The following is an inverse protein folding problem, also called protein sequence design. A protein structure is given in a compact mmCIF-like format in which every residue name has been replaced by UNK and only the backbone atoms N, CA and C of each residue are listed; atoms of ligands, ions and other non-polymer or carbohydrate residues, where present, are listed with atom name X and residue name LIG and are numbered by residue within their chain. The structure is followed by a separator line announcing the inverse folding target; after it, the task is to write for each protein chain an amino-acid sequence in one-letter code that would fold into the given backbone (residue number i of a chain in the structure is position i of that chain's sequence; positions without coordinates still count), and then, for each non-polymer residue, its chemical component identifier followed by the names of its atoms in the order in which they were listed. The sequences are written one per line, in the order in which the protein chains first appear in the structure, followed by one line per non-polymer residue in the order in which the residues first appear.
data_IF_836275398812
#
_entry.id   IF_836275398812
#
_cell.length_a   1.000
_cell.length_b   1.000
_cell.length_c   1.000
_cell.angle_alpha   90.00
_cell.angle_beta   90.00
_cell.angle_gamma   90.00
#
_symmetry.space_group_name_H-M   'P 1'
#
loop_
_entity.id
_entity.type
_entity.pdbx_description
1 polymer ?
#
# COMPACT_ATOMS: atom_id res chain seq x y z
N UNK A 1 29.19 -2.53 61.20
CA UNK A 1 28.97 -1.30 60.60
C UNK A 1 29.85 -2.06 59.05
N UNK A 2 28.41 -2.48 58.04
CA UNK A 2 28.69 -2.80 57.05
C UNK A 2 29.44 -1.89 55.83
N UNK A 3 30.01 -2.42 54.76
CA UNK A 3 31.09 -1.74 53.88
C UNK A 3 29.89 -0.79 53.10
N UNK A 4 30.67 -0.22 51.62
CA UNK A 4 29.53 0.61 50.94
C UNK A 4 29.20 -0.22 49.76
N UNK A 5 27.99 0.37 49.02
CA UNK A 5 27.77 -0.71 47.95
C UNK A 5 28.50 -0.09 46.85
N UNK A 6 28.82 -1.27 45.37
CA UNK A 6 29.14 -0.87 44.34
C UNK A 6 28.02 -0.55 43.61
N UNK A 7 28.22 0.78 43.19
CA UNK A 7 26.70 1.23 41.98
C UNK A 7 27.35 -0.03 40.97
N UNK A 8 26.82 -0.87 40.47
CA UNK A 8 26.52 -1.53 39.12
C UNK A 8 25.71 -0.45 37.97
N UNK A 9 26.17 0.07 37.67
CA UNK A 9 26.06 0.40 36.22
C UNK A 9 25.44 -0.80 35.33
N UNK A 10 24.08 -0.87 35.28
CA UNK A 10 23.45 -1.77 34.28
C UNK A 10 23.56 -0.91 33.11
N UNK A 11 23.99 -1.66 32.18
CA UNK A 11 23.90 -1.18 30.80
C UNK A 11 22.47 -1.19 30.02
N UNK A 12 21.83 -0.26 30.10
CA UNK A 12 20.35 0.14 29.11
C UNK A 12 20.33 -0.85 27.61
N UNK A 13 19.44 -1.39 27.69
CA UNK A 13 18.90 -2.83 26.63
C UNK A 13 17.84 -2.15 25.34
N UNK A 14 18.02 -1.47 24.31
CA UNK A 14 17.46 -1.11 23.17
C UNK A 14 17.71 -2.35 21.82
N UNK A 15 18.63 -3.62 22.01
CA UNK A 15 18.93 -4.35 20.91
C UNK A 15 17.90 -5.57 20.55
N UNK A 16 17.05 -5.41 21.65
CA UNK A 16 16.52 -6.51 21.10
C UNK A 16 14.60 -6.22 20.53
N UNK A 17 14.30 -4.85 20.96
CA UNK A 17 13.19 -4.57 20.30
C UNK A 17 13.96 -3.88 18.78
N UNK A 18 14.60 -3.45 18.34
CA UNK A 18 14.97 -2.95 17.08
C UNK A 18 15.41 -4.03 16.14
N UNK A 19 15.67 -5.38 16.54
CA UNK A 19 15.43 -6.53 15.52
C UNK A 19 13.96 -6.97 15.46
N UNK A 20 13.46 -7.29 16.17
CA UNK A 20 12.03 -7.52 15.76
C UNK A 20 11.46 -6.30 15.06
N UNK A 21 11.86 -5.53 14.98
CA UNK A 21 10.95 -4.21 14.33
C UNK A 21 11.55 -4.56 12.88
N UNK A 22 12.78 -4.61 12.63
CA UNK A 22 13.40 -4.76 11.30
C UNK A 22 12.99 -5.71 10.75
N UNK A 23 12.91 -6.63 11.39
CA UNK A 23 12.10 -8.26 11.10
C UNK A 23 10.70 -7.92 9.89
N UNK A 24 10.09 -7.42 11.17
CA UNK A 24 8.69 -7.03 10.70
C UNK A 24 8.89 -6.16 9.40
N UNK A 25 9.55 -5.28 9.16
CA UNK A 25 10.12 -4.46 7.65
C UNK A 25 10.14 -5.56 6.54
N UNK A 26 10.91 -6.35 6.89
CA UNK A 26 11.34 -7.32 5.84
C UNK A 26 10.60 -8.30 5.31
N UNK A 27 9.44 -8.54 6.16
CA UNK A 27 8.58 -9.87 5.80
C UNK A 27 7.79 -8.99 5.35
N UNK A 28 7.24 -7.89 5.58
CA UNK A 28 6.15 -6.96 4.99
C UNK A 28 6.57 -6.77 3.54
N UNK A 29 7.84 -6.65 3.16
CA UNK A 29 8.23 -6.38 2.41
C UNK A 29 8.31 -7.79 1.44
N UNK A 30 8.62 -8.75 1.87
CA UNK A 30 8.54 -10.18 1.32
C UNK A 30 7.03 -10.37 0.68
N UNK A 31 6.18 -9.75 1.46
CA UNK A 31 4.54 -10.19 1.52
C UNK A 31 4.31 -9.16 0.40
N UNK A 32 4.61 -8.01 0.39
CA UNK A 32 4.56 -7.20 -1.22
C UNK A 32 5.12 -7.72 -2.31
N UNK A 33 5.97 -8.56 -2.30
CA UNK A 33 6.98 -8.71 -3.76
C UNK A 33 5.72 -10.03 -3.85
N UNK A 34 5.81 -11.12 -2.93
CA UNK A 34 5.03 -12.19 -3.59
C UNK A 34 3.75 -11.63 -4.23
N UNK A 35 2.74 -10.86 -3.33
CA UNK A 35 1.55 -10.45 -3.90
C UNK A 35 2.14 -9.65 -4.99
N UNK A 36 2.73 -9.05 -5.31
CA UNK A 36 2.88 -7.98 -6.89
C UNK A 36 3.04 -9.21 -7.43
N UNK A 37 4.02 -10.28 -7.22
CA UNK A 37 4.62 -11.57 -8.51
C UNK A 37 2.89 -12.20 -8.83
N UNK A 38 2.06 -12.18 -7.96
CA UNK A 38 0.83 -12.84 -7.93
C UNK A 38 0.02 -12.01 -8.70
N UNK A 39 -0.07 -11.17 -8.64
CA UNK A 39 -1.06 -9.61 -9.33
C UNK A 39 -0.39 -9.19 -10.77
N UNK A 40 0.34 -9.23 -10.62
CA UNK A 40 1.03 -9.07 -12.16
C UNK A 40 2.15 -9.59 -12.28
N UNK A 41 2.83 -10.50 -12.89
CA UNK A 41 3.86 -11.28 -13.45
C UNK A 41 4.82 -10.54 -14.47
N UNK A 42 4.74 -9.87 -15.26
CA UNK A 42 4.96 -9.14 -16.38
C UNK A 42 5.52 -7.90 -15.35
N UNK A 43 4.61 -7.70 -14.57
CA UNK A 43 5.18 -6.21 -13.90
C UNK A 43 6.02 -6.31 -12.99
N UNK A 44 6.24 -7.75 -12.17
CA UNK A 44 6.75 -8.00 -11.32
C UNK A 44 8.13 -8.43 -11.98
N UNK A 45 8.46 -9.30 -12.48
CA UNK A 45 9.61 -9.39 -13.80
C UNK A 45 10.46 -8.12 -14.51
N UNK A 46 9.94 -6.82 -14.85
CA UNK A 46 10.31 -5.63 -15.22
C UNK A 46 10.67 -5.34 -13.90
N UNK A 47 10.10 -5.07 -12.48
CA UNK A 47 10.78 -4.30 -11.57
C UNK A 47 12.16 -5.55 -11.09
N UNK A 48 12.33 -6.46 -11.54
CA UNK A 48 13.77 -7.54 -11.57
C UNK A 48 14.85 -6.63 -12.14
N UNK A 49 14.35 -5.90 -12.84
CA UNK A 49 15.83 -5.21 -13.34
C UNK A 49 15.85 -3.94 -12.48
N UNK A 50 15.60 -3.18 -11.42
CA UNK A 50 15.70 -2.36 -10.61
C UNK A 50 16.37 -2.99 -9.67
N UNK A 51 17.42 -1.76 -8.96
CA UNK A 51 18.21 -2.06 -7.68
C UNK A 51 17.48 -2.46 -6.64
N UNK A 52 18.19 -3.26 -5.91
CA UNK A 52 16.85 -4.05 -4.34
C UNK A 52 16.42 -3.04 -3.63
N UNK A 53 17.02 -1.91 -2.95
CA UNK A 53 15.96 -0.69 -2.43
C UNK A 53 15.21 -0.30 -3.06
N UNK A 54 15.24 0.03 -4.55
CA UNK A 54 14.22 0.47 -5.13
C UNK A 54 12.75 -0.12 -5.19
N UNK A 55 13.22 -2.06 -5.63
CA UNK A 55 12.53 -2.48 -6.31
C UNK A 55 11.48 -3.26 -5.17
N UNK A 56 11.83 -2.98 -3.81
CA UNK A 56 11.25 -3.18 -2.73
C UNK A 56 9.95 -2.01 -2.70
N UNK A 57 10.53 -0.95 -2.59
CA UNK A 57 9.68 0.24 -2.27
C UNK A 57 8.53 0.36 -3.35
N UNK A 58 9.22 -0.16 -4.50
CA UNK A 58 8.30 -0.40 -5.84
C UNK A 58 6.99 -1.34 -5.46
N UNK A 59 7.51 -2.37 -4.57
CA UNK A 59 6.45 -3.25 -4.69
C UNK A 59 5.28 -3.03 -3.65
N UNK A 60 6.00 -2.22 -2.01
CA UNK A 60 5.56 -1.66 -0.84
C UNK A 60 4.09 -0.64 -1.84
N UNK A 61 4.62 0.34 -2.60
CA UNK A 61 3.82 1.27 -3.48
C UNK A 61 2.98 0.23 -4.57
N UNK A 62 3.44 -0.80 -5.39
CA UNK A 62 1.70 -1.48 -5.73
C UNK A 62 0.95 -1.90 -5.00
N UNK A 63 1.32 -2.80 -4.09
CA UNK A 63 0.65 -3.58 -3.42
C UNK A 63 -0.27 -2.51 -2.15
N UNK A 64 0.19 -1.24 -1.53
CA UNK A 64 -0.97 -0.43 -1.71
C UNK A 64 -1.93 -0.01 -2.53
N UNK A 65 -1.15 0.00 -3.54
CA UNK A 65 -1.99 0.58 -4.55
C UNK A 65 -3.40 -0.30 -5.09
N UNK A 66 -3.00 -1.55 -5.12
CA UNK A 66 -3.76 -2.66 -5.49
C UNK A 66 -4.81 -2.69 -4.53
N UNK A 67 -4.36 -3.11 -3.30
CA UNK A 67 -5.07 -3.37 -1.51
C UNK A 67 -6.58 -1.94 -1.74
N UNK A 68 -6.02 -0.85 -2.22
CA UNK A 68 -6.89 0.22 -2.44
C UNK A 68 -7.88 0.03 -3.86
N UNK A 69 -7.65 -0.66 -4.59
CA UNK A 69 -8.64 -1.08 -5.82
C UNK A 69 -9.11 -1.50 -5.10
N UNK A 70 -8.95 -2.97 -4.39
CA UNK A 70 -9.86 -4.37 -4.10
C UNK A 70 -10.76 -3.65 -2.76
N UNK A 71 -10.39 -2.51 -2.34
CA UNK A 71 -11.23 -2.34 -0.98
C UNK A 71 -12.54 -1.48 -1.84
N UNK A 72 -12.41 -1.06 -3.28
CA UNK A 72 -13.74 -0.15 -3.83
C UNK A 72 -14.11 -1.05 -4.92
N UNK A 73 -13.23 -2.43 -5.87
CA UNK A 73 -13.52 -2.93 -7.05
C UNK A 73 -14.21 -4.48 -6.40
N UNK A 74 -14.07 -4.78 -4.94
CA UNK A 74 -14.48 -6.41 -5.04
C UNK A 74 -15.84 -6.48 -5.19
N UNK A 75 -16.26 -7.51 -5.13
CA UNK A 75 -17.65 -8.07 -5.20
C UNK A 75 -18.58 -7.55 -3.73
N UNK A 76 -17.67 -8.16 -2.90
CA UNK A 76 -17.91 -7.65 -1.42
C UNK A 76 -18.21 -6.20 -1.37
N UNK A 77 -17.16 -5.05 -1.99
CA UNK A 77 -17.30 -3.65 -1.66
C UNK A 77 -18.35 -3.47 -2.65
N UNK A 78 -18.66 -3.85 -3.79
CA UNK A 78 -20.02 -3.40 -4.52
C UNK A 78 -21.12 -4.05 -3.77
N UNK A 79 -21.39 -5.16 -3.21
CA UNK A 79 -22.19 -5.64 -2.17
C UNK A 79 -22.95 -4.80 -0.99
N UNK A 80 -21.36 -4.38 -0.72
CA UNK A 80 -22.06 -3.53 1.25
C UNK A 80 -22.09 -1.94 0.64
N UNK A 81 -22.03 -1.73 -0.36
CA UNK A 81 -22.93 -0.21 -1.09
C UNK A 81 -21.93 0.90 -0.53
N UNK A 82 -22.25 1.78 -1.07
CA UNK A 82 -21.43 3.24 -1.79
C UNK A 82 -21.12 4.14 0.30
N UNK A 83 -21.98 4.09 0.70
CA UNK A 83 -21.33 4.56 2.00
C UNK A 83 -20.51 3.86 2.94
N UNK A 84 -20.27 2.68 2.57
CA UNK A 84 -19.36 1.51 3.45
C UNK A 84 -18.09 2.08 2.47
N UNK A 85 -17.98 2.06 0.94
CA UNK A 85 -16.99 2.21 0.46
C UNK A 85 -16.36 3.68 0.41
N UNK A 86 -17.24 4.53 0.84
CA UNK A 86 -16.57 6.02 1.54
C UNK A 86 -16.14 5.95 2.23
N UNK A 87 -16.94 5.28 3.46
CA UNK A 87 -15.85 5.16 4.98
C UNK A 87 -14.67 4.35 4.76
N UNK A 88 -14.81 3.23 4.12
CA UNK A 88 -13.22 2.77 4.12
C UNK A 88 -12.38 3.87 2.90
N UNK A 89 -12.66 4.79 2.62
CA UNK A 89 -11.72 5.68 2.04
C UNK A 89 -11.56 6.78 2.92
N UNK A 90 -11.98 7.05 3.70
CA UNK A 90 -12.05 8.07 4.71
C UNK A 90 -10.73 7.44 5.47
N UNK A 91 -10.88 6.20 5.65
CA UNK A 91 -10.25 5.44 7.16
C UNK A 91 -8.91 5.34 6.29
N UNK A 92 -8.45 4.78 5.12
CA UNK A 92 -7.26 4.66 4.23
C UNK A 92 -6.68 6.12 4.14
N UNK A 93 -7.07 7.45 3.54
CA UNK A 93 -6.78 8.57 3.25
C UNK A 93 -6.37 8.55 4.84
N UNK A 94 -7.40 8.65 6.26
CA UNK A 94 -6.47 9.37 7.35
C UNK A 94 -5.40 8.19 7.78
N UNK A 95 -5.21 7.06 7.57
CA UNK A 95 -3.61 6.60 7.93
C UNK A 95 -2.92 6.51 6.85
N UNK A 96 -3.31 7.22 5.53
CA UNK A 96 -1.66 7.82 5.13
C UNK A 96 -1.31 9.21 5.40
N UNK A 97 -2.28 9.63 5.95
CA UNK A 97 -1.68 11.20 6.32
C UNK A 97 -1.32 10.76 7.46
N UNK A 98 -1.39 9.98 8.42
CA UNK A 98 -0.48 9.85 9.25
C UNK A 98 0.68 9.23 9.39
N UNK A 99 0.83 8.46 8.31
CA UNK A 99 2.25 7.85 7.92
C UNK A 99 3.37 9.00 6.90
N UNK A 100 2.49 10.18 6.47
CA UNK A 100 3.29 11.44 5.89
C UNK A 100 3.66 12.38 6.56
N UNK A 101 2.90 12.05 8.00
CA UNK A 101 2.83 13.40 8.95
C UNK A 101 3.86 12.85 10.05
N UNK A 102 4.34 11.14 10.29
CA UNK A 102 5.31 11.14 10.85
C UNK A 102 6.48 11.29 10.41
N UNK A 103 6.64 11.22 8.78
CA UNK A 103 7.65 11.58 8.05
C UNK A 103 8.72 13.09 8.76
N UNK A 104 7.29 14.28 8.83
CA UNK A 104 7.77 15.48 8.91
C UNK A 104 8.41 15.84 10.45
N UNK A 105 7.95 15.00 11.34
CA UNK A 105 7.69 15.50 12.69
C UNK A 105 9.75 14.43 13.07
N UNK A 106 10.33 13.85 12.27
CA UNK A 106 11.46 13.20 12.68
C UNK A 106 12.59 13.75 12.24
N UNK A 107 12.66 15.04 13.67
CA UNK A 107 13.47 15.53 14.30
C UNK A 107 13.51 15.40 15.84
N UNK A 108 14.23 14.37 16.09
CA UNK A 108 14.58 14.24 17.39
C UNK A 108 13.57 13.02 18.37
N UNK A 109 13.66 11.86 18.63
CA UNK A 109 13.09 11.27 19.71
C UNK A 109 12.05 9.81 19.30
N UNK A 110 12.23 9.07 19.87
CA UNK A 110 11.43 7.56 19.78
C UNK A 110 9.86 7.28 19.99
N UNK A 111 9.26 8.30 19.41
CA UNK A 111 7.57 8.63 19.31
C UNK A 111 7.52 7.12 18.24
N UNK A 112 7.26 5.90 18.02
CA UNK A 112 6.47 5.28 17.19
C UNK A 112 5.32 5.17 17.24
N UNK A 113 5.01 4.89 16.20
CA UNK A 113 3.05 4.71 15.75
C UNK A 113 3.02 3.58 16.58
N UNK A 114 2.33 3.77 18.22
CA UNK A 114 1.76 2.35 18.34
C UNK A 114 0.97 1.94 18.18
N UNK A 115 0.50 1.62 16.94
CA UNK A 115 -0.77 0.77 16.30
C UNK A 115 0.47 -0.59 15.17
N UNK A 116 1.26 -0.46 14.71
CA UNK A 116 1.82 -1.80 13.58
C UNK A 116 1.68 -2.67 14.15
N UNK A 117 1.19 -3.51 15.25
CA UNK A 117 1.10 -4.91 15.62
C UNK A 117 -0.29 -5.31 14.53
N UNK A 118 -1.30 -4.40 14.30
CA UNK A 118 -2.41 -4.47 13.56
C UNK A 118 -2.46 -3.56 12.09
N UNK A 119 -1.12 -3.29 11.84
CA UNK A 119 -1.12 -2.74 10.11
C UNK A 119 -1.18 -3.71 9.51
N UNK A 120 -1.71 -3.70 8.03
CA UNK A 120 -0.97 -5.15 7.05
C UNK A 120 0.07 -4.53 6.71
N UNK A 121 0.22 -5.70 5.97
CA UNK A 121 2.08 -5.54 5.71
C UNK A 121 2.35 -4.31 4.22
N UNK A 122 1.37 -4.43 3.93
CA UNK A 122 1.42 -2.87 2.51
C UNK A 122 1.58 -1.58 3.18
N UNK A 123 1.27 -1.44 4.94
CA UNK A 123 0.96 -0.28 5.21
C UNK A 123 2.63 0.17 5.66
N UNK A 124 2.72 -1.08 6.80
CA UNK A 124 4.27 -1.61 7.19
C UNK A 124 5.17 -0.90 6.28
N UNK A 125 4.95 -1.61 5.11
CA UNK A 125 6.19 -1.65 4.07
C UNK A 125 6.23 0.20 3.28
N UNK A 126 4.83 0.47 3.41
CA UNK A 126 4.69 2.11 2.91
C UNK A 126 5.17 2.72 3.49
N UNK A 127 5.23 2.92 5.19
CA UNK A 127 5.50 3.71 5.99
C UNK A 127 7.43 3.46 6.41
N UNK A 128 7.95 2.75 6.12
CA UNK A 128 9.53 2.18 5.84
C UNK A 128 10.02 2.80 4.27
N UNK A 129 9.02 2.87 3.19
CA UNK A 129 9.45 3.11 1.88
C UNK A 129 9.47 4.74 1.87
N UNK A 130 7.95 5.11 2.72
CA UNK A 130 7.55 7.01 3.16
C UNK A 130 9.23 7.13 3.68
N UNK A 131 9.75 6.32 4.66
CA UNK A 131 11.05 7.21 5.54
C UNK A 131 12.51 7.30 4.80
N UNK A 132 12.17 6.26 3.88
CA UNK A 132 13.56 6.13 3.06
C UNK A 132 13.91 6.47 1.78
N UNK A 133 12.52 7.50 1.14
CA UNK A 133 12.63 7.82 0.15
C UNK A 133 12.50 9.56 0.11
N UNK A 134 13.41 10.21 0.21
CA UNK A 134 13.66 11.86 0.16
C UNK A 134 12.68 11.87 -0.87
N UNK A 135 11.73 13.62 -0.59
CA UNK A 135 11.41 13.69 -1.76
C UNK A 135 9.70 13.18 -2.22
N UNK A 136 9.42 12.24 -1.49
CA UNK A 136 8.34 11.45 -1.86
C UNK A 136 7.29 12.36 -0.74
N UNK A 137 6.40 12.44 -1.95
CA UNK A 137 4.54 13.25 -1.81
C UNK A 137 3.53 12.38 -1.23
N UNK A 138 2.66 13.01 -0.49
CA UNK A 138 1.50 12.34 -0.18
C UNK A 138 0.71 12.33 -1.43
N UNK A 139 1.14 13.77 -1.95
CA UNK A 139 -0.34 13.82 -3.23
C UNK A 139 -0.37 12.89 -4.41
N UNK A 140 0.39 11.85 -4.93
CA UNK A 140 -0.16 11.06 -6.13
C UNK A 140 -1.22 9.64 -5.35
N UNK A 141 -0.80 9.60 -4.04
CA UNK A 141 -1.97 8.51 -3.09
C UNK A 141 -3.43 8.77 -2.72
N UNK A 142 -3.35 10.47 -2.65
CA UNK A 142 -4.31 11.42 -2.07
C UNK A 142 -5.39 11.56 -3.59
N UNK A 143 -4.69 11.73 -4.66
CA UNK A 143 -5.50 12.10 -6.08
C UNK A 143 -5.91 10.83 -6.43
N UNK A 144 -5.42 9.30 -6.23
CA UNK A 144 -6.17 8.10 -6.09
C UNK A 144 -7.29 8.14 -5.37
N UNK A 145 -7.09 8.35 -4.50
CA UNK A 145 -8.45 8.45 -3.54
C UNK A 145 -9.38 9.44 -4.04
N UNK A 146 -9.14 10.42 -4.43
CA UNK A 146 -9.98 11.20 -4.64
C UNK A 146 -10.60 10.81 -5.82
N UNK A 147 -9.51 10.13 -7.13
CA UNK A 147 -10.76 9.86 -8.03
C UNK A 147 -11.52 8.34 -7.96
N UNK A 148 -11.22 7.86 -6.71
CA UNK A 148 -12.19 6.88 -6.33
C UNK A 148 -13.74 7.38 -5.61
N UNK A 149 -13.40 8.31 -5.15
CA UNK A 149 -14.53 8.94 -4.65
C UNK A 149 -15.58 9.35 -5.45
N UNK A 150 -14.71 10.17 -6.37
CA UNK A 150 -15.66 10.80 -7.73
C UNK A 150 -16.23 9.75 -8.62
N UNK A 151 -15.89 8.65 -8.66
CA UNK A 151 -16.76 6.86 -8.88
C UNK A 151 -17.79 6.85 -8.25
N UNK A 152 -17.61 6.98 -7.33
CA UNK A 152 -18.64 6.49 -6.41
C UNK A 152 -19.79 7.28 -6.19
N UNK A 153 -19.63 8.99 -6.71
CA UNK A 153 -20.78 9.86 -6.99
C UNK A 153 -21.23 9.80 -8.10
N UNK A 154 -20.80 9.03 -9.19
CA UNK A 154 -21.52 9.01 -10.09
C UNK A 154 -22.68 7.57 -10.27
N UNK A 155 -23.81 7.71 -10.72
CA UNK A 155 -24.56 6.84 -10.92
C UNK A 155 -24.41 6.28 -12.26
N UNK A 156 -24.27 4.67 -12.17
CA UNK A 156 -23.58 3.62 -13.35
C UNK A 156 -24.59 4.30 -14.34
N UNK A 157 -24.53 4.34 -15.94
CA UNK A 157 -25.54 4.24 -16.81
C UNK A 157 -26.49 3.49 -17.07
N UNK A 158 -27.81 4.42 -16.84
CA UNK A 158 -29.25 3.48 -16.92
C UNK A 158 -28.64 2.51 -18.02
N UNK A 159 -29.60 1.43 -17.66
CA UNK A 159 -29.87 0.82 -19.43
C UNK A 159 -30.25 0.77 -20.61
N UNK A 160 -30.18 2.25 -20.45
CA UNK A 160 -30.79 3.07 -21.99
C UNK A 160 -29.44 3.49 -22.15
N UNK A 161 -28.16 3.98 -21.73
CA UNK A 161 -27.46 4.66 -22.38
C UNK A 161 -26.29 3.77 -23.29
N UNK A 162 -26.89 4.19 -24.37
CA UNK A 162 -26.35 3.23 -25.22
C UNK A 162 -24.70 3.49 -25.20
N UNK A 163 -23.84 2.18 -25.18
CA UNK A 163 -22.47 1.86 -25.60
C UNK A 163 -22.40 1.84 -26.87
N UNK A 164 -22.41 2.61 -28.05
CA UNK A 164 -21.99 2.37 -29.21
C UNK A 164 -20.86 1.97 -29.26
N UNK A 165 -20.13 1.32 -29.23
CA UNK A 165 -18.83 0.85 -30.50
C UNK A 165 -18.53 -1.15 -29.92
N UNK A 166 -19.91 -1.77 -29.99
CA UNK A 166 -19.67 -2.88 -30.10
C UNK A 166 -19.28 -3.17 -31.68
N UNK A 167 -18.06 -3.17 -32.15
CA UNK A 167 -17.43 -3.02 -33.53
C UNK A 167 -18.00 -4.81 -33.71
N UNK A 168 -19.18 -4.50 -34.81
CA UNK A 168 -19.56 -5.87 -35.35
C UNK A 168 -18.27 -6.83 -35.97
N UNK A 169 -18.03 -7.83 -35.82
CA UNK A 169 -17.17 -8.93 -36.11
C UNK A 169 -17.80 -9.29 -37.48
N UNK A 170 -18.00 -8.39 -38.75
CA UNK A 170 -18.28 -8.57 -39.30
C UNK A 170 -17.54 -10.03 -40.71
N UNK A 171 -18.33 -11.37 -40.43
CA UNK A 171 -17.69 -12.04 -41.22
C UNK A 171 -16.70 -12.29 -41.87
N UNK A 172 -15.75 -12.72 -41.35
CA UNK A 172 -14.36 -13.29 -42.26
C UNK A 172 -15.01 -14.24 -42.89
N UNK A 173 -14.59 -14.46 -44.65
CA UNK A 173 -14.77 -15.23 -45.48
C UNK A 173 -14.11 -16.54 -45.77
N UNK A 174 -14.66 -17.60 -45.30
CA UNK A 174 -13.72 -18.65 -45.60
C UNK A 174 -13.10 -18.90 -46.71
N UNK A 175 -11.78 -19.45 -46.35
CA UNK A 175 -11.24 -20.01 -47.76
C UNK A 175 -10.70 -19.52 -48.85
N UNK A 176 -9.54 -18.69 -48.83
CA UNK A 176 -8.65 -19.06 -50.03
C UNK A 176 -6.94 -18.94 -49.57
N UNK A 177 -6.46 -20.60 -49.72
CA UNK A 177 -5.23 -20.95 -49.13
C UNK A 177 -5.27 -21.76 -50.67
N UNK A 178 -3.88 -21.14 -51.26
CA UNK A 178 -3.35 -22.31 -53.07
C UNK A 178 -3.94 -22.15 -54.41
#
# INVERSE_FOLDING_TARGET
LFPPSLHLLTPSLPAAAAASDTADVEDAYATCGAYTRESSATFYFATLLMAQPQRRSVWAIYSWCRTLDETVDSVEAAEAGRDVASAKLRAIESQLNRLFASQTEQGDDDARVSGAAAASPETVALADTIRNTPGMTAAPFLDMITGMRSDLSVDPPGPDADTGAAVSLESFPANQRR
#
